data_IF_420981327362
#
_entry.id   IF_420981327362
#
_cell.length_a   1.000
_cell.length_b   1.000
_cell.length_c   1.000
_cell.angle_alpha   90.00
_cell.angle_beta   90.00
_cell.angle_gamma   90.00
#
_symmetry.space_group_name_H-M   'P 1'
#
loop_
_entity.id
_entity.type
_entity.pdbx_description
1 polymer ?
#
# COMPACT_ATOMS: atom_id res chain seq x y z
N UNK A 1 11.85 -11.98 22.29
CA UNK A 1 12.42 -10.41 21.44
C UNK A 1 10.98 -9.34 21.57
N UNK A 2 10.06 -10.18 20.88
CA UNK A 2 8.36 -9.30 20.85
C UNK A 2 8.34 -8.62 22.29
N UNK A 3 8.61 -9.44 23.66
CA UNK A 3 8.33 -9.09 24.81
C UNK A 3 8.99 -7.34 24.92
N UNK A 4 10.44 -7.66 24.83
CA UNK A 4 11.20 -6.12 24.82
C UNK A 4 10.57 -5.65 23.95
N UNK A 5 10.03 -5.28 22.84
CA UNK A 5 9.94 -4.53 21.69
C UNK A 5 8.50 -3.82 22.25
N UNK A 6 7.56 -4.66 22.65
CA UNK A 6 6.27 -4.02 23.93
C UNK A 6 6.35 -3.53 25.30
N UNK A 7 7.62 -3.72 25.95
CA UNK A 7 8.17 -2.94 27.00
C UNK A 7 8.72 -1.48 26.44
N UNK A 8 9.23 -1.03 24.98
CA UNK A 8 9.37 -0.15 24.26
C UNK A 8 8.01 0.65 23.82
N UNK A 9 7.42 -0.17 23.93
CA UNK A 9 5.84 0.18 22.71
C UNK A 9 6.07 0.41 21.22
N UNK A 10 7.13 -0.44 20.69
CA UNK A 10 7.48 -0.21 19.31
C UNK A 10 6.80 -0.80 18.72
N UNK A 11 5.71 -1.94 18.85
CA UNK A 11 4.87 -3.01 19.15
C UNK A 11 4.02 -3.22 19.80
N UNK A 12 2.17 -3.60 19.37
CA UNK A 12 1.03 -3.32 19.82
C UNK A 12 1.13 -4.99 20.41
N UNK A 13 0.14 -5.13 21.19
CA UNK A 13 -0.76 -6.39 21.30
C UNK A 13 -0.42 -7.10 20.01
N UNK A 14 -0.69 -8.73 20.16
CA UNK A 14 -0.41 -9.73 19.01
C UNK A 14 -1.74 -9.63 18.38
N UNK A 15 -1.54 -9.71 16.90
CA UNK A 15 -2.89 -9.60 16.13
C UNK A 15 -3.54 -8.69 15.99
N UNK A 16 -3.04 -7.06 16.66
CA UNK A 16 -3.54 -6.17 15.60
C UNK A 16 -2.87 -5.44 14.93
N UNK A 17 -1.65 -5.58 14.07
CA UNK A 17 -0.92 -5.33 13.30
C UNK A 17 -1.97 -4.92 11.90
N UNK A 18 -2.12 -6.18 11.36
CA UNK A 18 -3.49 -6.18 10.41
C UNK A 18 -4.38 -4.99 10.62
N UNK A 19 -4.91 -5.17 11.50
CA UNK A 19 -5.83 -3.62 11.46
C UNK A 19 -5.81 -2.67 11.66
N UNK A 20 -4.45 -2.23 12.40
CA UNK A 20 -3.72 -0.98 12.33
C UNK A 20 -2.99 -0.48 11.34
N UNK A 21 -2.80 -1.32 10.42
CA UNK A 21 -2.05 -1.25 8.48
C UNK A 21 -3.80 -0.87 8.06
N UNK A 22 -4.40 -1.16 8.03
CA UNK A 22 -5.62 -0.99 7.15
C UNK A 22 -6.28 0.08 7.92
N UNK A 23 -6.47 0.33 8.82
CA UNK A 23 -6.76 1.20 9.83
C UNK A 23 -6.04 2.69 9.30
N UNK A 24 -4.68 2.81 9.14
CA UNK A 24 -3.93 3.73 8.82
C UNK A 24 -4.20 4.25 7.50
N UNK A 25 -4.13 3.25 6.21
CA UNK A 25 -4.59 3.10 4.69
C UNK A 25 -5.97 4.14 4.45
N UNK A 26 -6.60 3.58 5.39
CA UNK A 26 -8.06 4.05 5.27
C UNK A 26 -7.88 5.89 5.53
N UNK A 27 -7.16 5.85 6.76
CA UNK A 27 -7.56 7.58 7.22
C UNK A 27 -6.26 8.29 6.03
N UNK A 28 -6.01 7.61 5.55
CA UNK A 28 -4.90 8.47 4.33
C UNK A 28 -5.86 8.42 3.13
N UNK A 29 -6.61 7.81 3.06
CA UNK A 29 -7.98 7.38 1.81
C UNK A 29 -7.09 6.85 0.71
N UNK A 30 -6.18 5.87 1.40
CA UNK A 30 -5.47 5.28 0.20
C UNK A 30 -5.68 3.74 0.37
N UNK A 31 -5.61 2.98 -0.60
CA UNK A 31 -6.13 1.33 -0.98
C UNK A 31 -5.27 0.87 0.28
N UNK A 32 -6.63 -0.06 1.04
CA UNK A 32 -5.56 -1.08 1.83
C UNK A 32 -4.60 -1.91 1.44
N UNK A 33 -3.70 -2.32 2.47
CA UNK A 33 -2.50 -3.18 1.76
C UNK A 33 -2.89 -4.85 1.58
N UNK A 34 -1.94 -5.19 0.40
CA UNK A 34 -2.89 -6.83 -0.21
C UNK A 34 -2.02 -7.35 1.09
N UNK A 35 -2.14 -8.65 1.56
CA UNK A 35 -1.42 -9.70 2.68
C UNK A 35 -1.52 -10.34 1.95
N UNK A 36 -0.06 -11.69 1.13
CA UNK A 36 -0.06 -12.79 0.79
C UNK A 36 0.82 -13.61 1.47
N UNK A 37 0.02 -14.39 2.33
CA UNK A 37 0.42 -15.53 2.87
C UNK A 37 1.36 -16.70 2.46
N UNK A 38 2.51 -16.71 2.38
CA UNK A 38 3.55 -17.75 1.62
C UNK A 38 4.10 -18.66 3.03
N UNK A 39 4.50 -19.97 2.64
CA UNK A 39 4.69 -20.81 3.41
C UNK A 39 6.19 -20.73 4.21
N UNK A 40 6.93 -19.89 3.72
CA UNK A 40 8.26 -19.26 4.41
C UNK A 40 8.23 -17.92 4.34
N UNK A 41 7.34 -17.01 4.06
CA UNK A 41 7.61 -15.38 4.49
C UNK A 41 6.09 -15.10 3.97
N UNK A 42 5.90 -14.05 4.72
CA UNK A 42 4.68 -13.31 4.82
C UNK A 42 4.88 -11.96 3.89
N UNK A 43 3.90 -11.62 2.83
CA UNK A 43 4.23 -10.27 2.12
C UNK A 43 3.15 -9.31 2.31
N UNK A 44 3.17 -8.48 2.57
CA UNK A 44 2.37 -6.86 2.28
C UNK A 44 3.07 -6.34 1.44
N UNK A 45 1.84 -5.77 0.69
CA UNK A 45 1.92 -4.93 -0.80
C UNK A 45 1.06 -3.80 -0.44
N UNK A 46 1.68 -2.86 -0.67
CA UNK A 46 1.41 -0.97 -0.40
C UNK A 46 0.92 -0.57 -1.88
N UNK A 47 0.15 0.01 -2.31
CA UNK A 47 -0.25 0.77 -3.68
C UNK A 47 0.25 1.99 -3.57
N UNK A 48 1.04 2.77 -3.95
CA UNK A 48 1.47 4.31 -4.09
C UNK A 48 0.73 3.99 -5.70
N UNK A 49 -0.75 4.61 -5.31
CA UNK A 49 -1.57 5.39 -6.37
C UNK A 49 -1.54 6.57 -5.87
N UNK A 50 -0.92 7.71 -6.74
CA UNK A 50 -1.05 8.39 -6.81
C UNK A 50 -2.21 8.75 -6.93
N UNK A 51 -3.42 9.40 -7.00
CA UNK A 51 -4.58 9.38 -8.21
C UNK A 51 -3.95 10.22 -9.01
N UNK A 52 -3.83 10.24 -10.44
CA UNK A 52 -3.79 11.32 -11.34
C UNK A 52 -4.87 11.94 -11.21
N UNK A 53 -4.46 13.34 -10.47
CA UNK A 53 -5.41 14.26 -11.00
C UNK A 53 -6.44 14.38 -12.21
N UNK A 54 -7.64 14.93 -12.37
CA UNK A 54 -8.08 14.93 -13.51
C UNK A 54 -7.32 15.42 -15.00
N UNK A 55 -6.35 16.79 -14.23
CA UNK A 55 -5.53 17.66 -15.31
C UNK A 55 -4.52 16.36 -16.05
N UNK A 56 -3.57 16.08 -14.41
CA UNK A 56 -2.98 14.84 -15.05
C UNK A 56 -3.44 13.45 -15.87
N UNK A 57 -4.84 13.44 -15.92
CA UNK A 57 -5.60 12.03 -16.54
C UNK A 57 -5.82 13.08 -17.65
N UNK A 58 -6.38 13.92 -18.20
CA UNK A 58 -6.64 14.47 -19.42
C UNK A 58 -5.43 14.98 -20.22
N UNK A 59 -4.27 15.30 -19.31
CA UNK A 59 -2.94 15.32 -20.35
C UNK A 59 -2.46 13.86 -20.75
N UNK A 60 -2.29 12.80 -19.52
CA UNK A 60 -2.71 11.37 -20.63
C UNK A 60 -3.45 11.09 -21.71
N UNK A 61 -4.40 11.14 -21.64
CA UNK A 61 -5.11 10.82 -22.41
C UNK A 61 -4.75 11.77 -23.98
N UNK A 62 -4.14 12.30 -24.14
CA UNK A 62 -3.83 12.97 -25.22
C UNK A 62 -2.88 12.30 -26.15
N UNK A 63 -2.32 11.53 -25.36
CA UNK A 63 -1.27 10.52 -26.25
C UNK A 63 -1.89 8.68 -26.46
N UNK A 64 -3.60 8.73 -26.23
CA UNK A 64 -3.58 7.33 -26.38
C UNK A 64 -3.98 7.10 -27.75
N UNK A 65 -4.10 7.92 -28.63
CA UNK A 65 -3.67 7.76 -29.95
C UNK A 65 -2.64 7.43 -30.34
N UNK A 66 -1.43 7.65 -29.82
CA UNK A 66 -0.16 6.90 -30.41
C UNK A 66 -0.01 6.15 -30.15
N UNK A 67 0.93 5.36 -31.15
CA UNK A 67 1.55 3.78 -30.52
C UNK A 67 2.84 4.09 -29.94
N UNK A 68 2.90 4.23 -28.58
CA UNK A 68 3.57 4.47 -27.44
C UNK A 68 5.19 3.39 -27.76
N UNK A 69 4.81 2.21 -28.13
CA UNK A 69 5.86 1.13 -28.66
C UNK A 69 7.02 1.71 -29.30
N UNK A 70 8.54 2.05 -29.04
CA UNK A 70 9.25 2.08 -29.85
C UNK A 70 9.67 0.66 -29.69
N UNK A 71 10.00 -0.01 -30.20
CA UNK A 71 10.80 -1.46 -30.17
C UNK A 71 13.01 -1.10 -29.59
#
# INVERSE_FOLDING_TARGET
MIRLLGEFGLVENRGSGIRAMVSAMREAHLEPPQFEDHRDYFKVIFSNQELLDPESLAWLNQFAGLLLNSR
#
